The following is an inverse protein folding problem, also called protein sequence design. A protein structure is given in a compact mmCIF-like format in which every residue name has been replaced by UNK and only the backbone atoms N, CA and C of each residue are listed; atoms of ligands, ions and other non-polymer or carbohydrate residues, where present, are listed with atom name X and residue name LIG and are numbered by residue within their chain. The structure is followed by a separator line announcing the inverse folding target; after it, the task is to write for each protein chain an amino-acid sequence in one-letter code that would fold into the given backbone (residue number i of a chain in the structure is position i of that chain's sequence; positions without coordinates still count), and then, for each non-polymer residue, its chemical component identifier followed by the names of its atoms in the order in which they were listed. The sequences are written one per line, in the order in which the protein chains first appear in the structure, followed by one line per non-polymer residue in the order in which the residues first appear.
data_IF_995822110525
#
_entry.id   IF_995822110525
#
_cell.length_a   1.000
_cell.length_b   1.000
_cell.length_c   1.000
_cell.angle_alpha   90.00
_cell.angle_beta   90.00
_cell.angle_gamma   90.00
#
_symmetry.space_group_name_H-M   'P 1'
#
loop_
_entity.id
_entity.type
_entity.pdbx_description
1 polymer ?
#
# COMPACT_ATOMS: atom_id res chain seq x y z
N UNK A 1 -17.39 -8.64 20.05
CA UNK A 1 -17.16 -7.69 19.86
C UNK A 1 -17.50 -7.86 18.62
N UNK A 2 -18.38 -7.13 17.58
CA UNK A 2 -19.41 -7.05 16.59
C UNK A 2 -18.49 -6.70 16.19
N UNK A 3 -17.96 -6.30 14.62
CA UNK A 3 -17.58 -5.56 13.60
C UNK A 3 -18.05 -5.60 12.04
N UNK A 4 -18.52 -4.69 11.62
CA UNK A 4 -19.18 -4.15 10.09
C UNK A 4 -18.04 -3.22 9.89
N UNK A 5 -17.20 -4.39 8.61
CA UNK A 5 -16.37 -3.58 7.61
C UNK A 5 -17.52 -3.00 6.28
N UNK A 6 -17.18 -2.07 5.69
CA UNK A 6 -18.69 -1.52 4.19
C UNK A 6 -17.17 -0.80 3.49
N UNK A 7 -17.00 -1.60 2.51
CA UNK A 7 -16.42 -1.06 1.06
C UNK A 7 -17.10 -1.31 -0.13
N UNK A 8 -16.64 -0.14 -1.37
CA UNK A 8 -17.19 -0.23 -2.34
C UNK A 8 -17.24 -1.68 -3.11
N UNK A 9 -15.78 -2.01 -3.36
CA UNK A 9 -15.47 -3.54 -3.88
C UNK A 9 -14.25 -4.03 -3.09
N UNK A 10 -13.53 -5.38 -3.93
CA UNK A 10 -12.33 -6.19 -3.52
C UNK A 10 -11.76 -5.82 -4.84
N UNK A 11 -11.70 -4.79 -5.87
CA UNK A 11 -10.66 -4.67 -6.71
C UNK A 11 -9.29 -4.46 -6.04
N UNK A 12 -8.06 -4.99 -6.99
CA UNK A 12 -6.45 -5.06 -6.60
C UNK A 12 -6.44 -3.85 -6.19
N UNK A 13 -6.22 -3.81 -5.22
CA UNK A 13 -5.56 -2.26 -4.43
C UNK A 13 -5.41 -2.25 -3.34
N UNK A 14 -4.44 -1.79 -2.87
CA UNK A 14 -3.69 -1.46 -1.46
C UNK A 14 -4.90 -1.21 0.11
N UNK A 15 -5.82 -0.23 -0.07
CA UNK A 15 -7.22 -0.39 0.47
C UNK A 15 -7.35 -1.77 0.79
N UNK A 16 -7.70 -2.48 -0.36
CA UNK A 16 -8.97 -3.72 -0.25
C UNK A 16 -8.00 -4.85 0.22
N UNK A 17 -6.73 -4.78 -0.28
CA UNK A 17 -5.48 -5.86 0.48
C UNK A 17 -5.26 -5.08 2.14
N UNK A 18 -5.37 -4.52 2.63
CA UNK A 18 -4.99 -3.92 3.82
C UNK A 18 -6.20 -3.83 4.26
N UNK A 19 -7.97 -4.15 4.18
CA UNK A 19 -8.95 -4.66 4.34
C UNK A 19 -8.92 -5.84 4.61
N UNK A 20 -8.70 -6.72 3.48
CA UNK A 20 -8.10 -8.61 3.76
C UNK A 20 -7.30 -8.48 5.22
N UNK A 21 -6.34 -7.86 4.33
CA UNK A 21 -5.34 -8.68 5.89
C UNK A 21 -5.46 -7.91 7.25
N UNK A 22 -5.91 -6.87 7.72
CA UNK A 22 -6.97 -6.56 9.09
C UNK A 22 -8.01 -7.68 9.37
N UNK A 23 -9.08 -8.22 8.56
CA UNK A 23 -10.21 -9.28 8.26
C UNK A 23 -9.29 -10.38 8.92
N UNK A 24 -8.38 -11.02 8.23
CA UNK A 24 -7.01 -12.44 8.54
C UNK A 24 -6.96 -12.45 10.20
N UNK A 25 -6.03 -11.02 10.14
CA UNK A 25 -5.29 -10.51 11.46
C UNK A 25 -6.22 -10.98 12.51
N UNK A 26 -7.68 -10.20 12.53
CA UNK A 26 -8.48 -10.07 13.91
C UNK A 26 -8.99 -11.42 13.90
N UNK A 27 -9.69 -12.78 12.47
CA UNK A 27 -9.48 -13.76 13.13
C UNK A 27 -9.10 -14.79 13.46
N UNK A 28 -7.20 -14.60 13.01
CA UNK A 28 -6.37 -15.13 13.88
C UNK A 28 -6.14 -14.98 15.52
N UNK A 29 -6.50 -13.55 15.92
CA UNK A 29 -6.42 -13.09 17.00
C UNK A 29 -8.09 -13.30 17.75
N UNK A 30 -8.74 -14.57 17.39
CA UNK A 30 -10.07 -14.88 17.49
C UNK A 30 -11.13 -14.61 17.50
N UNK A 31 -11.56 -12.79 17.20
CA UNK A 31 -12.21 -12.09 16.59
C UNK A 31 -12.92 -12.65 15.30
N UNK A 32 -14.05 -13.55 15.40
CA UNK A 32 -14.57 -14.05 14.43
C UNK A 32 -16.35 -13.37 14.03
N UNK A 33 -17.00 -12.40 14.90
CA UNK A 33 -17.88 -12.01 14.81
C UNK A 33 -17.74 -10.61 13.63
N UNK A 34 -17.31 -10.93 12.55
CA UNK A 34 -17.23 -9.68 11.42
C UNK A 34 -18.16 -9.90 10.76
N UNK A 35 -18.75 -8.76 10.13
CA UNK A 35 -19.47 -8.87 8.90
C UNK A 35 -18.82 -7.80 7.74
N UNK A 36 -19.15 -8.23 6.51
CA UNK A 36 -18.22 -7.07 5.51
C UNK A 36 -19.42 -7.10 4.56
N UNK A 37 -19.73 -5.95 4.38
CA UNK A 37 -20.68 -5.48 2.99
C UNK A 37 -20.12 -4.62 2.09
N UNK A 38 -20.23 -5.37 0.82
CA UNK A 38 -19.83 -4.85 -0.29
C UNK A 38 -20.83 -4.39 -1.19
N UNK A 39 -20.46 -2.67 -1.94
CA UNK A 39 -21.58 -1.80 -2.44
C UNK A 39 -21.88 -2.74 -3.43
N UNK A 40 -20.44 -3.27 -4.30
CA UNK A 40 -20.34 -3.81 -5.59
C UNK A 40 -19.94 -5.41 -5.68
N UNK A 41 -20.00 -5.57 -6.91
CA UNK A 41 -19.44 -7.51 -7.12
C UNK A 41 -18.68 -7.81 -7.54
N UNK A 42 -17.66 -6.61 -7.48
CA UNK A 42 -16.55 -6.91 -8.07
C UNK A 42 -15.43 -7.20 -6.54
N UNK A 43 -15.11 -8.73 -7.30
CA UNK A 43 -13.73 -8.84 -6.08
C UNK A 43 -13.35 -9.58 -7.09
N UNK A 44 -11.41 -9.58 -6.77
CA UNK A 44 -10.40 -10.23 -7.08
C UNK A 44 -9.52 -10.71 -5.89
N UNK A 45 -10.20 -10.78 -4.44
CA UNK A 45 -9.55 -11.12 -3.38
C UNK A 45 -10.27 -12.66 -3.15
N UNK A 46 -10.57 -13.94 -3.78
CA UNK A 46 -11.37 -14.51 -3.05
C UNK A 46 -11.34 -15.25 -1.58
N UNK A 47 -9.98 -14.93 -1.28
CA UNK A 47 -9.70 -15.19 0.07
C UNK A 47 -10.68 -14.61 0.92
N UNK A 48 -11.36 -13.11 0.50
CA UNK A 48 -12.33 -12.71 1.47
C UNK A 48 -13.35 -13.68 1.92
N UNK A 49 -13.59 -15.26 1.21
CA UNK A 49 -14.49 -15.87 1.59
C UNK A 49 -14.41 -17.21 2.46
N UNK A 50 -12.84 -17.31 2.57
CA UNK A 50 -11.79 -17.89 3.48
C UNK A 50 -11.83 -17.58 4.71
N UNK A 51 -12.12 -16.33 4.78
CA UNK A 51 -12.22 -15.93 6.20
C UNK A 51 -13.94 -16.32 7.34
N UNK A 52 -13.56 -15.80 8.61
CA UNK A 52 -14.90 -16.15 9.25
C UNK A 52 -16.21 -14.99 8.94
N UNK A 53 -15.66 -14.00 7.96
CA UNK A 53 -16.63 -12.89 8.03
C UNK A 53 -17.43 -13.39 7.06
N UNK A 54 -18.84 -12.87 7.55
CA UNK A 54 -20.03 -12.75 7.07
C UNK A 54 -19.84 -12.04 6.14
N UNK A 55 -19.78 -12.15 4.61
CA UNK A 55 -19.71 -11.20 3.16
C UNK A 55 -21.18 -11.36 2.79
N UNK A 56 -21.61 -9.71 2.85
CA UNK A 56 -22.92 -9.35 2.39
C UNK A 56 -22.89 -8.60 0.58
N UNK A 57 -23.06 -9.05 -0.41
CA UNK A 57 -23.14 -8.38 -1.35
C UNK A 57 -24.23 -7.83 -1.98
N UNK A 58 -23.82 -6.21 -1.81
CA UNK A 58 -25.62 -5.17 -2.18
C UNK A 58 -25.17 -5.14 -3.83
N UNK A 59 -24.52 -5.15 -4.80
CA UNK A 59 -24.42 -5.02 -5.68
C UNK A 59 -25.45 -4.57 -6.81
N UNK A 60 -24.73 -3.13 -6.01
CA UNK A 60 -25.61 -1.71 -6.73
C UNK A 60 -25.33 -1.75 -8.72
N UNK A 61 -23.99 -1.54 -8.76
CA UNK A 61 -23.92 -1.12 -10.30
C UNK A 61 -24.78 -2.12 -11.02
N UNK A 62 -24.97 -3.53 -11.08
CA UNK A 62 -25.00 -4.69 -11.92
C UNK A 62 -26.88 -5.20 -11.64
N UNK A 63 -27.18 -4.67 -10.20
CA UNK A 63 -28.85 -4.50 -9.75
C UNK A 63 -28.82 -3.40 -10.56
N UNK A 64 -28.27 -2.12 -10.60
CA UNK A 64 -29.36 -0.84 -11.19
C UNK A 64 -29.74 -0.20 -9.74
N UNK A 65 -29.09 -0.15 -8.77
CA UNK A 65 -29.92 0.16 -7.47
C UNK A 65 -29.49 1.23 -7.32
N UNK A 66 -30.75 2.41 -7.04
CA UNK A 66 -30.55 3.40 -6.56
C UNK A 66 -29.67 3.99 -5.50
N UNK A 67 -29.57 5.21 -4.97
CA UNK A 67 -28.68 5.29 -3.54
C UNK A 67 -29.54 5.15 -2.57
N UNK A 68 -30.85 5.40 -2.71
CA UNK A 68 -32.17 5.48 -1.66
C UNK A 68 -32.34 3.78 -1.50
N UNK A 69 -31.83 2.93 -2.40
CA UNK A 69 -32.07 1.12 -2.19
C UNK A 69 -30.65 0.73 -1.72
N UNK A 70 -29.67 1.33 -2.08
CA UNK A 70 -28.59 0.95 -1.77
C UNK A 70 -28.02 1.02 -0.12
N UNK A 71 -28.90 2.61 0.74
CA UNK A 71 -28.49 2.93 1.51
C UNK A 71 -29.81 2.12 2.25
N UNK A 72 -30.53 1.64 2.20
CA UNK A 72 -31.80 0.65 2.71
C UNK A 72 -31.31 -0.69 3.04
N UNK A 73 -30.61 -1.03 2.08
CA UNK A 73 -29.93 -2.77 1.91
C UNK A 73 -28.98 -2.31 2.76
N UNK A 74 -28.05 -1.25 2.96
CA UNK A 74 -26.65 -1.21 3.88
C UNK A 74 -27.11 -1.03 5.34
N UNK A 75 -28.01 0.02 5.50
CA UNK A 75 -29.17 -0.15 6.51
C UNK A 75 -29.57 -1.34 7.48
N UNK A 76 -30.03 -2.37 6.40
CA UNK A 76 -30.67 -3.72 6.91
C UNK A 76 -29.59 -4.56 7.44
N UNK A 77 -28.80 -4.73 6.56
CA UNK A 77 -27.76 -5.58 7.08
C UNK A 77 -27.10 -5.45 8.39
N UNK A 78 -27.03 -4.05 8.73
CA UNK A 78 -26.35 -3.35 10.20
C UNK A 78 -27.13 -3.61 10.82
N UNK A 79 -28.42 -3.41 10.50
CA UNK A 79 -29.41 -3.72 11.86
C UNK A 79 -29.42 -5.15 12.39
N UNK A 80 -29.50 -6.00 11.33
CA UNK A 80 -30.29 -7.54 11.26
C UNK A 80 -28.40 -7.99 12.03
N UNK A 81 -27.57 -7.24 11.59
CA UNK A 81 -25.86 -8.13 12.44
C UNK A 81 -26.03 -6.90 13.75
N UNK A 82 -26.48 -6.17 13.97
CA UNK A 82 -26.30 -5.16 15.19
C UNK A 82 -25.21 -4.66 15.72
N UNK A 83 -23.45 -4.50 15.16
CA UNK A 83 -22.37 -4.41 14.93
C UNK A 83 -21.94 -3.30 16.42
N UNK A 84 -21.15 -3.66 17.06
CA UNK A 84 -20.32 -2.35 17.90
C UNK A 84 -19.82 -1.47 16.70
N UNK A 85 -18.90 -1.87 16.17
CA UNK A 85 -18.18 -1.03 15.42
C UNK A 85 -18.91 -1.13 14.09
N UNK A 86 -18.90 -0.20 13.13
CA UNK A 86 -19.15 -0.26 12.06
C UNK A 86 -17.41 0.77 11.11
N UNK A 87 -17.29 0.27 10.50
CA UNK A 87 -15.79 0.84 9.73
C UNK A 87 -16.27 0.94 8.23
N UNK A 88 -15.95 1.93 7.69
CA UNK A 88 -16.74 2.08 6.34
C UNK A 88 -14.85 2.55 5.70
N UNK A 89 -14.95 1.96 4.44
CA UNK A 89 -13.59 2.39 3.46
C UNK A 89 -13.74 3.01 2.23
N UNK A 90 -13.45 4.25 1.90
CA UNK A 90 -13.70 4.99 0.67
C UNK A 90 -15.42 5.78 0.37
N UNK A 91 -15.25 6.73 0.08
CA UNK A 91 -16.26 8.24 0.22
C UNK A 91 -17.78 7.34 0.10
N UNK A 92 -17.87 6.96 -0.70
CA UNK A 92 -19.49 6.22 -0.94
C UNK A 92 -20.10 5.33 0.42
N UNK A 93 -18.89 4.03 0.81
CA UNK A 93 -19.30 3.58 2.09
C UNK A 93 -19.07 4.59 3.20
N UNK A 94 -18.47 5.59 3.53
CA UNK A 94 -18.59 6.62 4.44
C UNK A 94 -20.01 7.38 4.75
N UNK A 95 -20.16 8.31 3.46
CA UNK A 95 -21.83 8.56 2.91
C UNK A 95 -23.01 7.86 3.55
N UNK A 96 -23.17 6.59 3.00
CA UNK A 96 -24.08 5.66 3.40
C UNK A 96 -23.98 5.16 5.32
N UNK A 97 -22.83 4.62 5.53
CA UNK A 97 -22.87 5.08 7.10
C UNK A 97 -23.10 5.47 7.98
N UNK A 98 -22.58 7.11 7.53
CA UNK A 98 -22.49 8.52 8.05
C UNK A 98 -24.79 8.71 8.04
N UNK A 99 -25.26 8.27 7.31
CA UNK A 99 -26.72 8.18 6.86
C UNK A 99 -27.54 7.69 8.14
N UNK A 100 -26.56 6.24 8.38
CA UNK A 100 -27.22 5.26 9.05
C UNK A 100 -27.23 6.07 10.56
N UNK A 101 -25.66 6.64 10.79
CA UNK A 101 -25.55 6.89 11.89
C UNK A 101 -26.38 7.85 12.70
N UNK A 102 -27.00 8.48 11.71
CA UNK A 102 -27.94 9.55 12.44
C UNK A 102 -29.25 8.74 12.52
N UNK A 103 -29.56 7.66 12.72
CA UNK A 103 -30.85 6.52 13.06
C UNK A 103 -30.29 5.58 13.69
N UNK A 104 -29.09 5.32 14.41
CA UNK A 104 -28.33 4.09 14.58
C UNK A 104 -27.52 4.61 15.51
N UNK A 105 -27.38 3.18 16.78
CA UNK A 105 -26.08 4.13 17.34
C UNK A 105 -25.20 2.48 17.00
N UNK A 106 -23.86 3.47 16.77
CA UNK A 106 -22.60 2.28 17.13
C UNK A 106 -21.75 2.89 16.70
N UNK A 107 -20.49 2.66 17.41
CA UNK A 107 -19.07 3.22 16.81
C UNK A 107 -18.63 2.88 15.30
N UNK A 108 -18.30 4.40 15.18
CA UNK A 108 -18.28 4.80 13.83
C UNK A 108 -16.58 4.88 13.32
N UNK A 109 -16.50 4.45 12.30
CA UNK A 109 -14.73 4.48 12.52
C UNK A 109 -14.84 4.62 10.49
N UNK A 110 -14.11 5.96 10.20
CA UNK A 110 -13.76 6.14 8.73
C UNK A 110 -12.55 5.84 8.25
N UNK A 111 -12.49 4.89 7.33
CA UNK A 111 -11.18 4.47 6.80
C UNK A 111 -10.60 4.59 5.74
N UNK A 112 -10.60 5.98 5.06
CA UNK A 112 -10.71 6.29 3.62
C UNK A 112 -9.31 6.69 3.08
N UNK A 113 -8.11 7.27 4.11
CA UNK A 113 -7.21 7.57 3.76
C UNK A 113 -6.24 6.71 3.80
N UNK A 114 -5.75 6.55 1.93
CA UNK A 114 -4.81 6.05 1.64
C UNK A 114 -3.90 6.62 0.61
N UNK A 115 -4.19 7.51 0.43
CA UNK A 115 -2.48 8.41 -0.18
C UNK A 115 -3.00 9.80 0.13
N UNK A 116 -1.90 10.71 -0.18
CA UNK A 116 -1.57 11.98 0.75
C UNK A 116 -2.39 12.95 -0.68
N UNK A 117 -3.17 13.24 -1.92
CA UNK A 117 -3.55 13.83 -2.42
C UNK A 117 -4.33 14.99 -2.03
N UNK A 118 -4.32 16.38 -1.67
CA UNK A 118 -4.78 17.70 -1.23
C UNK A 118 -6.44 17.27 -1.89
N UNK A 119 -7.81 17.29 -1.23
CA UNK A 119 -8.93 17.76 -1.42
C UNK A 119 -9.08 18.63 -1.69
N UNK A 120 -9.78 18.94 -3.06
CA UNK A 120 -10.14 20.37 -3.56
C UNK A 120 -11.18 20.94 -2.50
N UNK A 121 -10.69 21.84 -1.69
CA UNK A 121 -12.01 22.88 -1.04
C UNK A 121 -13.39 22.35 -1.50
N UNK A 122 -13.88 22.83 -2.22
CA UNK A 122 -15.19 23.02 -3.32
C UNK A 122 -15.59 21.31 -3.99
N UNK A 123 -14.55 20.35 -3.49
CA UNK A 123 -15.10 18.95 -4.27
C UNK A 123 -16.32 18.00 -3.28
N UNK A 124 -16.68 17.27 -4.07
CA UNK A 124 -18.07 16.51 -3.79
C UNK A 124 -17.33 15.32 -2.66
N UNK A 125 -16.17 15.02 -2.92
CA UNK A 125 -15.43 14.22 -2.04
C UNK A 125 -14.52 14.52 -0.67
N UNK A 126 -14.75 15.67 -0.68
CA UNK A 126 -13.93 16.93 0.08
C UNK A 126 -15.64 17.56 1.55
N UNK A 127 -16.52 17.16 0.76
CA UNK A 127 -17.85 17.43 1.44
C UNK A 127 -18.54 16.35 2.60
N UNK A 128 -18.48 14.73 1.48
CA UNK A 128 -18.85 13.93 1.99
C UNK A 128 -17.35 13.65 3.84
N UNK A 129 -16.10 13.81 3.23
CA UNK A 129 -15.12 13.33 4.12
C UNK A 129 -15.63 14.46 5.50
N UNK A 130 -15.57 15.60 5.08
CA UNK A 130 -16.33 16.83 6.12
C UNK A 130 -17.15 16.24 6.67
N UNK A 131 -18.37 15.82 6.13
CA UNK A 131 -19.62 15.34 6.81
C UNK A 131 -19.67 13.99 7.73
N UNK A 132 -18.77 13.22 6.98
CA UNK A 132 -18.42 12.04 7.69
C UNK A 132 -17.55 11.72 8.55
N UNK A 133 -16.53 12.73 8.73
CA UNK A 133 -15.49 12.94 9.86
C UNK A 133 -16.16 13.64 10.89
N UNK A 134 -17.34 14.33 10.89
CA UNK A 134 -18.48 15.10 12.20
C UNK A 134 -18.72 13.82 12.56
N UNK A 135 -19.57 12.81 12.00
CA UNK A 135 -20.19 12.10 12.50
C UNK A 135 -19.37 10.75 13.25
N UNK A 136 -18.14 10.63 12.94
CA UNK A 136 -17.15 9.84 13.27
C UNK A 136 -16.31 9.74 14.02
N UNK A 137 -16.21 8.60 15.39
CA UNK A 137 -15.93 8.52 16.32
C UNK A 137 -14.40 8.23 16.22
N UNK A 138 -13.70 7.97 15.09
CA UNK A 138 -12.09 8.07 14.65
C UNK A 138 -12.15 8.17 13.42
N UNK A 139 -11.20 8.73 12.92
CA UNK A 139 -10.35 9.11 11.00
C UNK A 139 -9.49 8.17 11.00
N UNK A 140 -9.12 6.97 10.00
CA UNK A 140 -8.15 6.42 10.45
C UNK A 140 -7.38 6.96 8.87
N UNK A 141 -5.90 6.82 8.71
CA UNK A 141 -5.01 6.90 7.58
C UNK A 141 -4.17 5.55 7.51
N UNK A 142 -3.41 5.38 6.80
CA UNK A 142 -2.05 4.85 6.71
C UNK A 142 -0.70 5.61 6.73
N UNK A 143 -1.06 7.04 6.57
CA UNK A 143 0.13 8.28 6.68
C UNK A 143 -0.65 9.17 7.68
N UNK A 144 0.16 9.70 8.52
CA UNK A 144 0.01 11.32 9.10
C UNK A 144 -0.32 12.03 7.50
N UNK A 145 0.85 11.99 7.16
CA UNK A 145 1.12 13.02 5.52
C UNK A 145 -0.83 13.05 4.85
N UNK A 146 -1.10 11.90 4.96
CA UNK A 146 -2.46 11.45 4.13
C UNK A 146 -3.66 12.17 4.90
N UNK A 147 -3.56 11.85 6.22
CA UNK A 147 -4.80 12.08 7.13
C UNK A 147 -4.75 13.82 7.47
N UNK A 148 -3.11 14.50 7.24
CA UNK A 148 -3.84 15.90 7.08
C UNK A 148 -4.11 16.65 5.92
N UNK A 149 -3.37 15.59 4.66
CA UNK A 149 -3.80 16.21 3.25
C UNK A 149 -5.46 16.06 3.25
N UNK A 150 -6.40 15.36 3.61
CA UNK A 150 -7.56 15.32 3.84
C UNK A 150 -8.44 15.90 4.71
N UNK A 151 -7.95 16.77 5.94
CA UNK A 151 -8.19 17.64 6.48
C UNK A 151 -8.28 16.89 7.29
N UNK A 152 -8.11 15.82 8.36
CA UNK A 152 -8.88 14.91 8.96
C UNK A 152 -8.62 15.07 10.86
N UNK A 153 -9.98 15.58 11.34
CA UNK A 153 -9.80 16.10 12.73
C UNK A 153 -9.00 15.84 13.80
N UNK A 154 -7.67 16.49 13.86
CA UNK A 154 -6.43 15.72 15.03
C UNK A 154 -6.96 14.76 16.33
N UNK A 155 -7.78 15.54 16.72
CA UNK A 155 -8.47 14.74 18.12
C UNK A 155 -8.91 12.96 17.81
N UNK A 156 -9.24 13.33 16.37
CA UNK A 156 -10.65 11.77 15.66
C UNK A 156 -9.34 11.37 14.84
N UNK A 157 -7.91 11.99 14.45
CA UNK A 157 -6.96 10.96 13.31
C UNK A 157 -6.27 9.87 14.28
N UNK A 158 -5.94 8.79 13.47
CA UNK A 158 -5.44 8.16 14.06
C UNK A 158 -4.95 7.72 12.88
N UNK A 159 -3.34 7.66 12.99
CA UNK A 159 -2.46 6.99 11.71
C UNK A 159 -2.07 5.60 12.67
N UNK A 160 -2.68 4.48 11.48
CA UNK A 160 -2.06 2.82 11.21
C UNK A 160 -1.69 3.08 10.72
N UNK A 161 -0.42 2.33 9.86
CA UNK A 161 0.15 2.05 8.49
C UNK A 161 -0.27 0.91 8.33
N UNK A 162 0.16 0.47 7.13
CA UNK A 162 -0.13 -1.11 6.56
C UNK A 162 1.37 -2.08 7.60
N UNK A 163 0.75 -3.05 6.98
CA UNK A 163 1.81 -4.52 7.69
C UNK A 163 2.34 -4.92 7.01
N UNK A 164 3.35 -5.73 6.81
CA UNK A 164 3.95 -6.40 6.09
C UNK A 164 3.48 -7.59 6.39
N UNK A 165 2.97 -8.95 5.65
CA UNK A 165 2.74 -10.37 6.36
C UNK A 165 4.05 -10.83 6.43
N UNK A 166 4.59 -11.44 7.73
CA UNK A 166 5.87 -12.26 7.37
C UNK A 166 5.34 -13.59 7.11
N UNK A 167 4.58 -14.01 6.51
CA UNK A 167 4.37 -15.33 6.11
C UNK A 167 4.58 -15.52 4.80
N UNK A 168 5.20 -14.07 4.05
CA UNK A 168 5.35 -13.91 2.59
C UNK A 168 7.19 -14.10 2.80
N UNK A 169 7.67 -14.19 4.39
CA UNK A 169 9.15 -14.53 4.35
C UNK A 169 9.43 -16.08 3.62
N UNK A 170 8.59 -17.22 3.61
CA UNK A 170 8.62 -18.48 3.38
C UNK A 170 8.70 -18.29 1.65
N UNK A 171 7.87 -17.55 0.79
CA UNK A 171 8.09 -17.01 -0.39
C UNK A 171 9.12 -17.23 -0.81
N UNK A 172 10.26 -16.79 -0.30
CA UNK A 172 11.53 -16.62 -0.58
C UNK A 172 12.59 -17.17 -0.20
N UNK A 173 11.95 -18.57 0.43
CA UNK A 173 12.60 -19.66 0.85
C UNK A 173 12.78 -21.18 -0.39
N UNK A 174 13.94 -21.48 -0.17
CA UNK A 174 13.94 -22.71 -0.77
C UNK A 174 14.11 -22.72 -2.73
N UNK A 175 14.24 -21.46 -3.22
CA UNK A 175 14.09 -20.44 -4.68
C UNK A 175 15.74 -21.52 -5.07
N UNK A 176 15.56 -21.31 -6.08
CA UNK A 176 17.01 -21.71 -7.38
C UNK A 176 17.37 -19.82 -7.75
N UNK A 177 18.08 -19.41 -7.22
CA UNK A 177 18.17 -17.94 -7.50
C UNK A 177 19.15 -18.13 -8.27
N UNK A 178 20.18 -18.85 -8.99
CA UNK A 178 20.49 -19.12 -9.87
C UNK A 178 19.61 -18.97 -11.32
N UNK A 179 18.67 -20.00 -11.39
CA UNK A 179 18.02 -20.30 -12.81
C UNK A 179 16.79 -18.80 -12.59
N UNK A 180 16.76 -18.29 -11.78
CA UNK A 180 15.85 -17.00 -11.52
C UNK A 180 16.51 -15.78 -12.46
N UNK A 181 18.15 -15.53 -11.83
CA UNK A 181 18.99 -14.78 -12.78
C UNK A 181 18.79 -15.09 -13.81
N UNK A 182 19.25 -16.33 -14.17
CA UNK A 182 19.31 -16.69 -15.41
C UNK A 182 17.96 -16.50 -16.68
N UNK A 183 17.02 -17.08 -15.92
CA UNK A 183 15.28 -16.57 -16.84
C UNK A 183 15.53 -15.00 -17.05
N UNK A 184 15.68 -14.60 -15.93
CA UNK A 184 15.88 -12.90 -16.14
C UNK A 184 17.06 -12.16 -16.58
N UNK A 185 17.55 -13.02 -16.91
CA UNK A 185 19.37 -12.72 -17.99
C UNK A 185 19.90 -11.57 -16.99
N UNK A 186 19.85 -11.79 -15.68
CA UNK A 186 20.86 -11.31 -14.70
C UNK A 186 22.33 -11.76 -13.96
N UNK A 187 23.30 -11.42 -15.03
CA UNK A 187 24.48 -12.09 -15.15
C UNK A 187 25.73 -11.15 -14.55
N UNK A 188 25.17 -10.07 -13.69
CA UNK A 188 25.82 -8.85 -13.22
C UNK A 188 26.09 -9.34 -11.19
N UNK A 189 27.11 -8.59 -11.25
CA UNK A 189 27.18 -8.26 -9.57
C UNK A 189 26.01 -7.85 -8.64
N UNK A 190 25.86 -6.63 -9.09
CA UNK A 190 24.44 -6.05 -8.22
C UNK A 190 23.35 -6.47 -9.15
N UNK A 191 21.94 -5.89 -8.68
CA UNK A 191 20.64 -6.20 -9.38
C UNK A 191 20.08 -4.90 -8.54
N UNK A 192 19.50 -3.63 -9.28
CA UNK A 192 18.91 -2.53 -9.07
C UNK A 192 17.28 -3.19 -9.49
N UNK A 193 16.39 -2.95 -8.58
CA UNK A 193 15.10 -3.13 -9.28
C UNK A 193 13.84 -2.01 -8.82
N UNK A 194 13.13 -1.75 -9.63
CA UNK A 194 11.64 -0.98 -8.95
C UNK A 194 10.75 -1.58 -9.17
N UNK A 195 10.06 -1.76 -7.93
CA UNK A 195 8.49 -2.71 -8.07
C UNK A 195 7.25 -1.99 -7.58
N UNK A 196 7.21 -1.91 -9.06
CA UNK A 196 5.82 -0.53 -9.00
C UNK A 196 5.04 -1.08 -10.17
N UNK A 197 3.70 -0.51 -10.30
CA UNK A 197 3.05 -0.61 -11.76
C UNK A 197 3.62 0.77 -12.45
N UNK A 198 3.83 0.65 -13.84
CA UNK A 198 4.04 1.29 -15.07
C UNK A 198 3.12 2.35 -15.53
N UNK A 199 2.96 3.52 -14.28
CA UNK A 199 1.91 4.25 -14.35
C UNK A 199 2.69 5.92 -14.48
N UNK A 200 2.33 6.81 -15.34
CA UNK A 200 3.30 8.10 -15.43
C UNK A 200 3.48 8.62 -13.74
N UNK A 201 2.38 8.35 -12.66
CA UNK A 201 2.95 8.62 -11.08
C UNK A 201 3.89 7.63 -10.64
N UNK A 202 4.46 6.88 -11.38
CA UNK A 202 5.50 6.13 -10.97
C UNK A 202 6.43 6.50 -11.35
N UNK A 203 6.77 7.32 -12.39
CA UNK A 203 8.37 8.35 -13.06
C UNK A 203 9.02 7.05 -13.90
N UNK A 204 8.46 5.90 -14.72
CA UNK A 204 9.27 4.99 -15.16
C UNK A 204 10.49 6.32 -15.87
N UNK A 205 10.09 7.20 -16.22
CA UNK A 205 11.29 7.57 -17.39
C UNK A 205 12.43 8.29 -16.38
N UNK A 206 11.99 8.60 -14.99
CA UNK A 206 13.27 8.83 -14.52
C UNK A 206 13.71 7.40 -13.58
N UNK A 207 13.17 6.64 -13.60
CA UNK A 207 14.21 5.15 -13.39
C UNK A 207 14.85 5.23 -14.38
N UNK A 208 14.25 4.82 -16.03
CA UNK A 208 15.57 5.05 -17.25
C UNK A 208 16.48 5.85 -17.17
N UNK A 209 16.33 6.91 -17.17
CA UNK A 209 17.33 8.28 -17.00
C UNK A 209 18.47 7.49 -15.79
N UNK A 210 17.89 7.38 -14.66
CA UNK A 210 18.93 6.60 -13.42
C UNK A 210 19.59 5.48 -14.23
N UNK A 211 19.22 4.33 -14.72
CA UNK A 211 19.43 2.90 -14.98
C UNK A 211 20.82 3.78 -16.20
N UNK A 212 20.21 4.46 -16.98
CA UNK A 212 21.20 4.89 -18.57
C UNK A 212 22.15 5.71 -17.50
N UNK A 213 21.91 6.26 -16.61
CA UNK A 213 23.37 7.19 -15.98
C UNK A 213 24.77 6.37 -15.72
N UNK A 214 23.72 5.24 -14.93
CA UNK A 214 24.83 4.41 -13.93
C UNK A 214 25.66 3.38 -15.39
N UNK A 215 24.82 3.01 -16.01
CA UNK A 215 25.31 1.79 -16.94
C UNK A 215 26.53 2.91 -17.77
N UNK A 216 26.42 4.15 -18.12
CA UNK A 216 27.33 4.35 -18.53
C UNK A 216 29.01 4.53 -18.03
N UNK A 217 28.54 4.20 -16.82
CA UNK A 217 29.88 4.88 -15.88
C UNK A 217 30.33 3.14 -15.09
N UNK A 218 29.34 1.92 -15.01
CA UNK A 218 29.67 1.04 -14.24
C UNK A 218 28.47 -0.55 -15.44
N UNK A 219 29.26 -1.50 -15.60
CA UNK A 219 29.39 -2.77 -16.28
C UNK A 219 28.81 -3.95 -15.32
N UNK A 220 28.83 -3.62 -14.00
CA UNK A 220 28.50 -4.66 -13.24
C UNK A 220 27.07 -4.59 -12.67
N UNK A 221 25.98 -3.64 -12.83
CA UNK A 221 25.13 -3.70 -12.60
C UNK A 221 23.62 -4.33 -13.66
N UNK A 222 22.49 -4.62 -13.42
CA UNK A 222 21.34 -4.82 -14.16
C UNK A 222 20.05 -3.64 -13.15
N UNK A 223 19.48 -3.74 -14.26
CA UNK A 223 18.22 -2.54 -13.70
C UNK A 223 17.02 -3.34 -14.19
N UNK A 224 16.15 -3.84 -13.04
CA UNK A 224 14.94 -4.31 -13.58
C UNK A 224 13.59 -3.69 -13.10
N UNK A 225 12.57 -2.97 -14.11
CA UNK A 225 11.48 -2.68 -13.85
C UNK A 225 10.70 -3.86 -13.65
N UNK A 226 10.19 -4.23 -12.47
CA UNK A 226 8.61 -5.33 -11.88
C UNK A 226 7.75 -5.06 -12.05
N UNK A 227 6.66 -4.53 -12.81
CA UNK A 227 5.32 -4.69 -12.95
C UNK A 227 4.64 -4.84 -14.12
N UNK A 228 3.29 -4.51 -14.15
CA UNK A 228 2.27 -4.08 -15.31
C UNK A 228 1.30 -2.52 -15.03
N UNK A 229 1.43 -1.98 -15.80
CA UNK A 229 0.40 -0.58 -15.96
C UNK A 229 0.22 -0.29 -16.74
N UNK A 230 -0.93 0.73 -16.98
CA UNK A 230 -1.58 1.52 -18.13
C UNK A 230 -0.31 1.53 -19.23
N UNK A 231 0.57 1.75 -18.81
CA UNK A 231 1.79 2.44 -19.94
C UNK A 231 3.18 1.07 -19.97
N UNK A 232 2.71 -0.15 -19.78
CA UNK A 232 3.20 -1.08 -19.88
C UNK A 232 4.11 -1.26 -21.24
N UNK A 233 2.98 -1.40 -22.32
CA UNK A 233 3.38 -1.46 -23.53
C UNK A 233 4.31 0.02 -24.15
N UNK A 234 4.19 1.15 -23.79
CA UNK A 234 5.05 2.09 -24.01
C UNK A 234 6.60 1.74 -24.05
N UNK A 235 6.55 1.03 -22.76
CA UNK A 235 7.96 1.04 -21.89
C UNK A 235 8.72 -0.59 -22.22
N UNK A 236 7.85 -1.37 -22.35
CA UNK A 236 8.55 -2.92 -22.56
C UNK A 236 9.55 -2.90 -22.97
N UNK A 237 9.76 -2.68 -24.46
CA UNK A 237 10.96 -2.66 -25.43
C UNK A 237 12.06 -1.48 -24.99
N UNK A 238 11.76 -0.33 -23.97
CA UNK A 238 13.21 -0.15 -23.63
C UNK A 238 14.01 -0.78 -23.04
N UNK A 239 15.72 -0.98 -23.70
CA UNK A 239 16.45 -1.26 -22.88
C UNK A 239 17.81 -0.32 -22.88
N UNK A 240 19.09 -0.68 -22.08
CA UNK A 240 20.02 0.06 -21.65
C UNK A 240 21.20 -0.51 -22.46
N UNK A 241 22.19 0.40 -22.37
CA UNK A 241 23.62 -0.16 -22.75
C UNK A 241 23.75 -1.72 -22.29
N UNK A 242 24.49 -2.66 -23.30
CA UNK A 242 24.22 -4.23 -23.50
C UNK A 242 23.46 -4.77 -22.78
N UNK A 243 21.89 -4.41 -22.92
CA UNK A 243 20.88 -4.96 -22.44
C UNK A 243 20.85 -5.03 -21.33
N UNK A 244 21.49 -4.20 -20.26
CA UNK A 244 21.36 -4.71 -18.80
C UNK A 244 19.91 -3.29 -17.97
N UNK A 245 18.77 -3.19 -18.68
CA UNK A 245 17.87 -2.42 -18.40
C UNK A 245 16.80 -3.17 -19.06
N UNK A 246 15.94 -3.53 -18.51
CA UNK A 246 14.53 -4.33 -19.06
C UNK A 246 13.15 -3.98 -18.51
N UNK A 247 11.91 -3.90 -18.36
CA UNK A 247 10.79 -3.72 -18.24
C UNK A 247 10.13 -5.27 -18.34
N UNK A 248 10.19 -6.16 -17.32
CA UNK A 248 10.10 -7.94 -16.98
C UNK A 248 8.56 -7.89 -17.07
N UNK A 249 7.44 -6.88 -16.60
CA UNK A 249 6.04 -6.78 -16.54
C UNK A 249 5.79 -7.56 -15.51
N UNK A 250 4.17 -8.33 -15.31
CA UNK A 250 3.66 -8.65 -13.89
C UNK A 250 4.90 -9.63 -13.71
N UNK A 251 4.96 -9.94 -12.40
CA UNK A 251 5.17 -11.22 -11.58
C UNK A 251 4.30 -11.27 -10.83
N UNK A 252 4.21 -12.84 -10.42
CA UNK A 252 3.54 -13.43 -8.80
C UNK A 252 4.46 -13.62 -8.18
N UNK A 253 6.13 -13.76 -8.34
CA UNK A 253 6.71 -14.17 -7.38
C UNK A 253 7.65 -13.18 -7.20
N UNK A 254 7.42 -11.89 -6.52
CA UNK A 254 7.79 -11.34 -6.28
C UNK A 254 8.74 -10.60 -4.79
N UNK A 255 7.93 -11.61 -4.20
CA UNK A 255 9.70 -12.06 -3.05
C UNK A 255 10.47 -12.74 -3.23
N UNK A 256 11.20 -13.73 -3.85
CA UNK A 256 12.31 -14.10 -4.63
C UNK A 256 13.21 -13.01 -5.31
N UNK A 257 12.29 -12.13 -6.23
CA UNK A 257 12.92 -11.05 -6.75
C UNK A 257 13.23 -9.69 -5.81
N UNK A 258 12.78 -9.85 -4.61
CA UNK A 258 12.84 -8.50 -3.27
C UNK A 258 14.03 -8.99 -2.57
N UNK A 259 13.92 -10.51 -2.50
CA UNK A 259 14.91 -11.01 -1.67
C UNK A 259 16.53 -10.85 -2.38
N UNK A 260 16.59 -11.19 -3.94
CA UNK A 260 17.66 -11.21 -4.63
C UNK A 260 18.25 -9.59 -5.20
N UNK A 261 17.56 -9.16 -4.60
CA UNK A 261 17.82 -7.22 -4.95
C UNK A 261 18.63 -6.33 -4.18
N UNK A 262 19.99 -5.94 -4.88
CA UNK A 262 20.64 -5.26 -4.28
C UNK A 262 19.96 -3.97 -3.30
N UNK A 263 19.41 -3.28 -4.61
CA UNK A 263 18.85 -1.69 -3.80
C UNK A 263 17.53 -1.95 -4.43
N UNK A 264 16.78 -1.41 -4.30
CA UNK A 264 15.13 -1.34 -4.68
C UNK A 264 15.14 0.81 -5.04
N UNK A 265 14.62 0.70 -6.10
CA UNK A 265 13.92 2.20 -6.18
C UNK A 265 12.82 2.13 -6.12
N UNK A 266 12.17 3.65 -5.80
CA UNK A 266 10.70 4.05 -5.80
C UNK A 266 11.19 5.16 -6.33
N UNK A 267 10.95 5.90 -7.64
CA UNK A 267 10.55 7.50 -7.99
C UNK A 267 8.81 7.62 -8.12
N UNK A 268 8.30 8.59 -7.65
CA UNK A 268 6.87 8.90 -8.09
C UNK A 268 6.90 10.43 -8.27
N UNK A 269 6.49 10.57 -8.98
CA UNK A 269 5.73 12.20 -9.43
C UNK A 269 4.92 12.59 -8.73
N UNK A 270 5.01 13.66 -7.98
CA UNK A 270 3.92 14.05 -6.86
C UNK A 270 3.18 15.19 -7.33
N UNK A 271 3.46 15.68 -8.89
CA UNK A 271 2.44 16.52 -9.47
C UNK A 271 1.29 15.92 -10.31
N UNK A 272 1.02 14.54 -9.98
CA UNK A 272 0.69 13.82 -10.26
C UNK A 272 -0.39 12.82 -9.62
N UNK A 273 0.20 12.52 -8.50
CA UNK A 273 -0.68 11.68 -7.15
C UNK A 273 0.35 11.72 -5.87
N UNK A 274 -0.10 11.49 -5.09
CA UNK A 274 0.89 11.59 -3.54
C UNK A 274 0.53 10.48 -3.22
N UNK A 275 1.59 9.48 -3.09
CA UNK A 275 0.92 8.50 -2.26
C UNK A 275 1.61 8.57 -0.85
N UNK A 276 0.70 7.38 0.00
CA UNK A 276 0.49 7.47 1.22
C UNK A 276 1.64 6.61 1.51
N UNK A 277 1.61 5.69 2.72
CA UNK A 277 2.69 4.95 2.62
C UNK A 277 2.80 3.79 1.09
N UNK A 278 3.94 3.80 0.92
CA UNK A 278 4.12 3.05 0.08
C UNK A 278 4.09 0.97 0.30
N UNK A 279 3.68 0.13 0.00
CA UNK A 279 3.75 -1.17 -0.02
C UNK A 279 5.39 -1.10 -0.52
N UNK A 280 5.15 -1.03 -1.95
CA UNK A 280 6.83 -1.49 -2.51
C UNK A 280 8.14 -1.36 -1.14
N UNK A 281 7.95 -0.32 -0.65
CA UNK A 281 9.04 0.15 -0.19
C UNK A 281 8.45 -0.87 1.24
N UNK A 282 8.14 -0.65 1.77
CA UNK A 282 7.62 -1.48 2.83
C UNK A 282 8.08 -3.28 2.88
N UNK A 283 7.75 -4.10 1.53
CA UNK A 283 7.91 -5.08 0.84
C UNK A 283 9.67 -5.16 1.33
N UNK A 284 9.98 -4.34 -0.05
CA UNK A 284 11.51 -4.36 -0.63
C UNK A 284 12.25 -4.38 1.22
N UNK A 285 12.11 -3.59 1.82
CA UNK A 285 12.62 -3.28 3.19
C UNK A 285 12.82 -4.25 3.98
N UNK A 286 11.17 -4.97 4.35
CA UNK A 286 11.18 -6.36 4.75
C UNK A 286 12.12 -7.46 4.30
N UNK A 287 12.67 -7.14 3.41
CA UNK A 287 13.78 -8.64 2.52
C UNK A 287 15.11 -7.93 2.73
N UNK A 288 15.21 -7.02 3.17
CA UNK A 288 16.12 -6.11 3.52
C UNK A 288 17.05 -5.26 1.89
N UNK A 289 16.22 -5.09 1.35
CA UNK A 289 16.58 -4.40 0.03
C UNK A 289 16.91 -2.99 0.81
N UNK A 290 17.53 -2.24 0.63
CA UNK A 290 17.22 -0.97 1.21
C UNK A 290 16.86 0.22 -0.34
N UNK A 291 16.21 1.37 0.01
CA UNK A 291 15.30 1.68 -0.96
C UNK A 291 15.93 2.94 -1.58
N UNK A 292 15.87 3.88 -2.61
CA UNK A 292 15.91 4.95 -3.08
C UNK A 292 14.64 4.91 -3.22
N UNK A 293 13.93 6.39 -2.84
CA UNK A 293 12.83 6.72 -3.08
C UNK A 293 12.96 8.36 -3.17
N UNK A 294 11.64 8.89 -3.69
CA UNK A 294 11.54 9.70 -4.03
C UNK A 294 11.15 10.66 -2.63
N UNK A 295 11.18 12.00 -2.06
CA UNK A 295 11.17 12.61 -0.75
C UNK A 295 9.89 13.05 -0.74
N UNK A 296 8.92 12.54 -0.19
CA UNK A 296 7.52 13.08 -0.30
C UNK A 296 6.57 11.92 0.09
N UNK A 297 5.30 12.49 0.03
CA UNK A 297 4.48 11.55 0.65
C UNK A 297 4.51 11.01 2.04
N UNK A 298 3.99 9.01 1.78
CA UNK A 298 4.52 8.60 3.17
C UNK A 298 5.32 8.12 2.78
N UNK A 299 6.60 8.77 2.25
CA UNK A 299 7.43 7.70 2.41
C UNK A 299 8.95 8.29 3.63
N UNK A 300 8.62 9.65 3.94
CA UNK A 300 9.44 9.95 5.48
C UNK A 300 9.60 9.00 6.54
N UNK A 301 7.98 8.74 6.43
CA UNK A 301 7.19 7.85 7.55
C UNK A 301 7.72 6.21 7.60
N UNK A 302 8.48 5.68 6.72
CA UNK A 302 9.29 4.22 6.60
C UNK A 302 10.50 4.88 6.16
N UNK A 303 10.91 5.77 5.12
CA UNK A 303 12.42 5.94 5.29
C UNK A 303 13.23 6.81 6.60
N UNK A 304 13.78 6.54 6.62
CA UNK A 304 14.81 7.85 7.66
C UNK A 304 16.28 7.72 6.59
N UNK A 305 16.15 8.64 6.03
CA UNK A 305 17.48 9.08 5.38
C UNK A 305 18.30 8.81 5.87
N UNK A 306 19.75 8.13 4.99
CA UNK A 306 20.89 7.43 5.51
C UNK A 306 21.12 6.61 6.56
N UNK A 307 19.82 6.53 7.10
CA UNK A 307 19.93 5.15 8.48
C UNK A 307 19.70 3.52 7.65
N UNK A 308 17.95 3.43 7.07
CA UNK A 308 17.46 2.63 6.75
C UNK A 308 17.27 2.42 5.23
N UNK A 309 17.99 3.71 4.47
CA UNK A 309 17.10 3.68 3.13
C UNK A 309 17.15 5.44 2.63
N UNK A 310 17.68 6.20 1.42
CA UNK A 310 17.21 7.30 0.90
C UNK A 310 16.17 8.06 0.68
N UNK A 311 16.23 9.11 0.48
CA UNK A 311 14.93 10.13 0.34
C UNK A 311 15.45 10.69 -0.46
N UNK A 312 15.84 11.03 -1.91
CA UNK A 312 15.80 11.83 -2.93
C UNK A 312 14.77 12.13 -3.54
N UNK A 313 15.24 14.30 -3.67
CA UNK A 313 14.19 15.23 -4.54
C UNK A 313 14.09 14.39 -5.75
N UNK A 314 12.44 15.27 -5.96
CA UNK A 314 11.72 14.18 -7.56
C UNK A 314 12.38 14.91 -8.29
N UNK A 315 12.93 13.98 -9.13
CA UNK A 315 13.68 14.24 -10.58
C UNK A 315 14.83 14.51 -10.44
N UNK A 316 15.49 14.30 -9.14
CA UNK A 316 17.38 14.38 -9.15
C UNK A 316 17.65 13.36 -9.07
N UNK A 317 18.58 13.08 -10.60
CA UNK A 317 18.87 11.73 -11.12
C UNK A 317 20.51 11.89 -10.75
N UNK A 318 20.91 13.02 -10.87
CA UNK A 318 22.05 13.25 -10.01
C UNK A 318 22.83 12.48 -9.15
N UNK A 319 22.16 13.13 -7.46
CA UNK A 319 22.24 13.04 -6.58
C UNK A 319 21.63 11.21 -6.36
N UNK A 320 20.83 10.60 -6.96
CA UNK A 320 20.46 9.40 -6.86
C UNK A 320 21.28 8.39 -7.03
N UNK A 321 21.64 8.76 -9.01
CA UNK A 321 23.17 7.94 -8.86
C UNK A 321 24.27 7.97 -8.51
N UNK A 322 24.69 9.10 -8.05
CA UNK A 322 25.66 9.09 -6.72
C UNK A 322 25.80 8.42 -5.42
N UNK A 323 24.29 8.15 -4.71
CA UNK A 323 24.02 7.47 -3.88
C UNK A 323 24.32 5.73 -4.52
N UNK A 324 23.60 5.56 -5.28
CA UNK A 324 23.45 4.14 -5.67
C UNK A 324 25.04 3.84 -5.77
N UNK A 325 25.86 4.41 -7.06
CA UNK A 325 27.15 4.20 -7.35
C UNK A 325 27.90 4.02 -5.95
N UNK A 326 27.61 5.17 -4.55
CA UNK A 326 28.51 5.27 -3.32
C UNK A 326 27.58 3.81 -2.41
N UNK A 327 26.84 3.26 -2.70
CA UNK A 327 26.42 1.93 -2.13
C UNK A 327 27.27 0.78 -2.53
N UNK A 328 26.80 0.77 -3.51
CA UNK A 328 27.39 -0.59 -4.91
C UNK A 328 29.33 -0.57 -4.10
N UNK A 329 29.34 0.54 -4.16
CA UNK A 329 31.07 0.69 -4.08
C UNK A 329 31.59 0.35 -2.45
N UNK A 330 30.94 0.12 -1.82
CA UNK A 330 30.87 0.46 -0.38
C UNK A 330 30.19 -1.02 0.47
N UNK A 331 30.16 -1.99 0.45
CA UNK A 331 29.52 -3.22 0.74
C UNK A 331 29.15 -3.66 2.27
N UNK A 332 30.62 -3.03 2.74
CA UNK A 332 29.77 -2.66 4.64
C UNK A 332 28.64 -1.44 4.92
N UNK A 333 28.76 -0.67 3.88
CA UNK A 333 27.12 0.35 4.15
C UNK A 333 26.42 -0.17 3.41
N UNK A 334 26.01 -0.69 2.45
CA UNK A 334 24.99 -1.25 1.89
C UNK A 334 24.26 -3.01 2.71
N UNK A 335 25.66 -2.99 3.56
CA UNK A 335 25.21 -4.01 4.60
C UNK A 335 23.92 -3.67 5.82
N UNK A 336 24.94 -2.75 6.34
CA UNK A 336 24.40 -1.55 7.33
C UNK A 336 23.10 -1.06 7.16
N UNK A 337 22.53 -0.36 5.73
CA UNK A 337 21.46 -0.03 5.40
C UNK A 337 20.34 -1.15 5.15
N UNK A 338 20.78 -1.99 5.00
CA UNK A 338 20.22 -3.48 4.39
C UNK A 338 19.27 -3.96 6.04
N UNK A 339 20.56 -4.39 6.92
CA UNK A 339 20.12 -4.41 8.18
C UNK A 339 19.10 -3.69 9.33
N UNK A 340 18.83 -2.25 8.71
CA UNK A 340 18.63 -1.29 9.66
C UNK A 340 17.12 -1.41 8.79
N UNK A 341 16.92 -1.41 7.26
CA UNK A 341 15.85 -1.71 6.42
C UNK A 341 14.98 -2.94 7.09
N UNK A 342 15.37 -4.05 7.36
CA UNK A 342 14.95 -5.40 7.48
C UNK A 342 14.29 -4.92 9.36
N UNK A 343 15.17 -4.35 10.04
CA UNK A 343 15.19 -4.14 11.37
C UNK A 343 13.75 -3.34 11.52
N UNK A 344 13.83 -2.19 10.63
CA UNK A 344 12.70 -1.09 10.58
C UNK A 344 11.29 -1.80 10.43
N UNK A 345 11.58 -2.75 9.47
CA UNK A 345 9.74 -3.10 9.14
C UNK A 345 9.83 -4.55 10.09
N UNK A 346 10.47 -5.14 10.72
CA UNK A 346 9.92 -5.72 12.09
C UNK A 346 9.82 -5.37 12.87
N UNK A 347 10.13 -4.19 13.54
CA UNK A 347 10.16 -3.29 14.77
C UNK A 347 8.72 -3.06 14.17
N UNK A 348 8.22 -2.16 13.59
CA UNK A 348 7.70 -1.12 13.25
C UNK A 348 5.79 -1.58 12.34
N UNK A 349 6.31 -2.73 11.36
CA UNK A 349 5.57 -2.58 10.62
C UNK A 349 5.23 -3.98 9.66
N UNK A 350 5.31 -5.10 10.86
CA UNK A 350 4.48 -6.32 10.76
C UNK A 350 3.17 -6.10 10.78
N UNK A 351 2.41 -7.05 9.85
CA UNK A 351 0.95 -7.25 10.36
C UNK A 351 0.34 -7.54 11.10
N UNK A 352 1.12 -8.21 12.12
CA UNK A 352 0.62 -8.41 14.05
C UNK A 352 0.79 -7.12 14.10
N UNK A 353 1.49 -5.93 14.29
CA UNK A 353 1.70 -4.58 14.64
C UNK A 353 0.74 -3.58 13.86
N UNK A 354 0.37 -3.82 12.63
CA UNK A 354 -1.05 -3.00 12.46
C UNK A 354 -2.34 -3.55 12.68
N UNK A 355 -2.48 -4.89 13.06
CA UNK A 355 -3.53 -5.75 14.08
C UNK A 355 -3.62 -5.19 14.97
N UNK A 356 -2.39 -5.05 16.61
CA UNK A 356 -2.63 -4.75 17.23
C UNK A 356 -2.78 -3.24 17.89
N UNK A 357 -2.44 -2.43 16.90
CA UNK A 357 -3.21 -0.78 17.01
C UNK A 357 -4.61 -0.62 16.54
N UNK A 358 -4.88 -1.81 15.09
CA UNK A 358 -6.63 -1.55 15.05
C UNK A 358 -7.47 -1.96 16.39
N UNK A 359 -6.83 -3.28 17.15
CA UNK A 359 -7.51 -4.00 18.61
C UNK A 359 -7.13 -2.58 19.36
N UNK A 360 -6.03 -2.30 19.73
CA UNK A 360 -6.22 -1.44 20.71
C UNK A 360 -7.53 0.09 20.77
N UNK A 361 -7.18 0.40 19.09
CA UNK A 361 -8.31 1.66 18.95
C UNK A 361 -9.80 1.13 19.09
N UNK A 362 -10.26 0.00 18.57
CA UNK A 362 -11.37 -0.99 18.72
C UNK A 362 -11.76 -0.61 20.33
N UNK A 363 -10.83 -1.10 20.67
CA UNK A 363 -11.30 -1.59 22.34
C UNK A 363 -11.23 0.05 22.80
N UNK A 364 -10.39 0.69 23.15
CA UNK A 364 -10.76 2.39 23.23
C UNK A 364 -11.56 2.87 23.09
N UNK A 365 -12.53 2.75 21.84
CA UNK A 365 -13.64 3.52 21.24
C UNK A 365 -14.38 2.65 21.98
N UNK A 366 -14.62 1.41 22.47
CA UNK A 366 -16.04 0.76 23.22
C UNK A 366 -16.19 1.37 24.84
N UNK A 367 -14.51 1.40 25.06
CA UNK A 367 -14.69 1.88 26.91
C UNK A 367 -15.50 3.00 26.98
#
# INVERSE_FOLDING_TARGET
MRITFIIESFNRGGKERRCLQLIQGLNKAGYNDIQIILVNNNNEYPEIFETSAKVKIIDRKDKGLSHLQTYKAIKKCICEFNPDIVQAWGELSMLYTSLIRLTKKFTYICANVADCNKLSTFSFRNMVCRFSYCLADSVIGNSNVGLRAYNAPQKKAKCIHNGFNEKRFALAENVDYDALKAELGVDTKYLVAMFARVDYYKDPDAFIALAKKVLTERDDVTFLYIGKGLYYDKYKDVTGPKNRLRFVGFRSDVEPLMAMTDVSILFSNYKFHQEGVSNSIMESMAFGTPTIATDGGGSPEIIEHNVNGYLVKENNIEESSRILCQLLDNPSELQRVSENARATIQNKFLLSTMVENYLALYKKLLS
#
